data_IF_110010277080
#
_entry.id   IF_110010277080
#
_cell.length_a   1.000
_cell.length_b   1.000
_cell.length_c   1.000
_cell.angle_alpha   90.00
_cell.angle_beta   90.00
_cell.angle_gamma   90.00
#
_symmetry.space_group_name_H-M   'P 1'
#
loop_
_entity.id
_entity.type
_entity.pdbx_description
1 polymer ?
#
# COMPACT_ATOMS: atom_id res chain seq x y z
N UNK A 1 5.01 -20.85 13.47
CA UNK A 1 4.68 -20.40 11.80
C UNK A 1 5.55 -18.78 11.52
N UNK A 2 5.76 -18.61 10.75
CA UNK A 2 6.06 -17.14 10.08
C UNK A 2 5.14 -15.82 10.11
N UNK A 3 5.65 -15.17 10.49
CA UNK A 3 4.83 -13.54 10.49
C UNK A 3 4.60 -13.39 9.28
N UNK A 4 3.31 -13.21 9.35
CA UNK A 4 3.08 -12.38 7.94
C UNK A 4 3.85 -11.47 7.19
N UNK A 5 4.36 -11.16 5.95
CA UNK A 5 5.37 -10.34 5.53
C UNK A 5 4.52 -9.26 5.25
N UNK A 6 5.29 -7.81 5.00
CA UNK A 6 4.53 -6.51 4.29
C UNK A 6 4.47 -7.33 2.72
N UNK A 7 3.11 -6.38 2.26
CA UNK A 7 2.97 -7.17 0.76
C UNK A 7 3.55 -6.12 -0.02
N UNK A 8 3.84 -6.58 -0.76
CA UNK A 8 4.69 -5.73 -2.21
C UNK A 8 3.53 -4.90 -2.78
N UNK A 9 2.32 -5.17 -2.73
CA UNK A 9 1.43 -4.37 -3.88
C UNK A 9 1.28 -2.68 -3.15
N UNK A 10 1.43 -2.96 -2.07
CA UNK A 10 1.53 -1.42 -1.64
C UNK A 10 2.61 -0.40 -1.95
N UNK A 11 3.87 -1.32 -2.96
CA UNK A 11 4.75 -0.57 -3.25
C UNK A 11 4.82 -0.69 -4.61
N UNK A 12 4.87 -1.39 -5.19
CA UNK A 12 4.70 -1.84 -6.42
C UNK A 12 3.60 -1.52 -7.64
N UNK A 13 2.58 -1.71 -7.14
CA UNK A 13 1.16 -1.95 -7.80
C UNK A 13 0.29 -1.08 -7.81
N UNK A 14 0.25 -0.34 -8.55
CA UNK A 14 -0.52 1.25 -8.95
C UNK A 14 -1.24 0.90 -9.52
N UNK A 15 -2.62 0.41 -9.61
CA UNK A 15 -3.16 -0.08 -10.54
C UNK A 15 -4.61 1.24 -11.14
N UNK A 16 -4.79 1.12 -12.03
CA UNK A 16 -5.68 2.56 -12.02
C UNK A 16 -6.91 1.72 -13.40
N UNK A 17 -7.80 2.24 -13.11
CA UNK A 17 -9.00 1.69 -13.57
C UNK A 17 -9.24 2.29 -14.89
N UNK A 18 -10.11 1.90 -16.10
CA UNK A 18 -10.71 2.62 -16.67
C UNK A 18 -11.24 4.04 -16.82
N UNK A 19 -11.85 4.06 -15.72
CA UNK A 19 -11.84 5.40 -15.34
C UNK A 19 -11.31 6.54 -14.65
N UNK A 20 -10.12 5.91 -14.46
CA UNK A 20 -9.15 6.89 -13.85
C UNK A 20 -8.93 6.81 -12.20
N UNK A 21 -9.87 5.38 -11.75
CA UNK A 21 -9.54 5.68 -10.44
C UNK A 21 -8.57 4.35 -9.85
N UNK A 22 -7.60 5.00 -9.08
CA UNK A 22 -6.78 4.12 -8.16
C UNK A 22 -6.74 3.17 -7.58
N UNK A 23 -6.26 1.72 -7.11
CA UNK A 23 -6.15 1.24 -5.98
C UNK A 23 -4.60 0.51 -5.93
N UNK A 24 -4.71 -0.53 -5.32
CA UNK A 24 -3.49 -0.59 -4.99
C UNK A 24 -2.81 -2.29 -5.25
N UNK A 25 -3.85 -2.55 -5.75
CA UNK A 25 -3.79 -3.72 -6.07
C UNK A 25 -4.52 -4.66 -7.01
N UNK A 26 -4.00 -5.84 -8.08
CA UNK A 26 -5.00 -6.12 -9.36
C UNK A 26 -5.62 -6.78 -9.00
N UNK A 27 -5.86 -7.36 -7.42
CA UNK A 27 -7.10 -8.61 -7.38
C UNK A 27 -7.88 -7.35 -6.63
N UNK A 28 -7.77 -6.30 -6.41
CA UNK A 28 -9.38 -4.88 -5.90
C UNK A 28 -9.62 -4.97 -6.91
N UNK A 29 -10.75 -5.91 -7.58
CA UNK A 29 -11.47 -6.09 -8.61
C UNK A 29 -12.58 -4.85 -8.23
N UNK A 30 -13.36 -4.89 -6.88
CA UNK A 30 -13.94 -3.48 -6.54
C UNK A 30 -13.66 -2.76 -5.78
N UNK A 31 -12.85 -2.22 -6.04
CA UNK A 31 -12.15 -0.85 -5.94
C UNK A 31 -12.47 -0.64 -4.29
N UNK A 32 -11.80 -1.98 -3.40
CA UNK A 32 -12.20 -1.65 -1.79
C UNK A 32 -11.16 -1.13 -1.36
N UNK A 33 -9.99 -0.55 -1.73
CA UNK A 33 -8.50 -0.22 -1.35
C UNK A 33 -8.65 1.51 -2.27
N UNK A 34 -9.66 1.72 -3.10
CA UNK A 34 -9.38 2.66 -4.09
C UNK A 34 -8.85 4.08 -3.11
N UNK A 35 -8.01 4.29 -3.78
CA UNK A 35 -7.30 5.96 -3.17
C UNK A 35 -7.21 7.60 -3.62
N UNK A 36 -8.75 7.67 -4.89
CA UNK A 36 -8.60 8.30 -5.21
C UNK A 36 -8.79 8.26 -6.97
N UNK A 37 -9.13 9.66 -7.89
CA UNK A 37 -9.16 8.94 -9.34
C UNK A 37 -8.42 9.98 -9.70
N UNK A 38 -7.56 9.75 -10.56
CA UNK A 38 -6.46 10.73 -11.15
C UNK A 38 -6.86 11.35 -12.29
N UNK A 39 -8.17 11.90 -12.83
CA UNK A 39 -8.63 12.82 -12.92
C UNK A 39 -8.26 14.40 -12.36
N UNK A 40 -8.43 13.98 -11.10
CA UNK A 40 -8.77 15.55 -10.14
C UNK A 40 -7.10 15.22 -9.28
N UNK A 41 -6.51 14.07 -9.45
CA UNK A 41 -5.51 14.61 -8.58
C UNK A 41 -4.18 13.34 -9.45
N UNK A 42 -2.92 14.11 -8.89
CA UNK A 42 -1.57 13.70 -9.65
C UNK A 42 -1.67 11.61 -9.24
N UNK A 43 -0.55 11.00 -9.62
CA UNK A 43 -0.65 9.61 -9.40
C UNK A 43 0.64 9.79 -8.12
N UNK A 44 1.35 10.90 -7.96
CA UNK A 44 2.08 11.39 -6.81
C UNK A 44 1.57 11.70 -5.75
N UNK A 45 0.35 12.20 -6.21
CA UNK A 45 -0.37 13.14 -4.53
C UNK A 45 -1.36 11.88 -4.15
N UNK A 46 -1.91 11.10 -4.95
CA UNK A 46 -2.42 9.84 -4.19
C UNK A 46 -1.81 8.70 -3.73
N UNK A 47 -0.50 7.94 -4.21
CA UNK A 47 0.66 6.83 -4.34
C UNK A 47 1.91 7.08 -3.40
N UNK A 48 1.72 8.50 -2.92
CA UNK A 48 2.68 9.06 -1.70
C UNK A 48 1.90 9.59 -0.76
N UNK A 49 0.91 10.00 -0.71
CA UNK A 49 -0.25 10.59 -0.12
C UNK A 49 -0.58 9.24 1.25
N UNK A 50 -0.65 10.17 2.73
CA UNK A 50 -0.82 9.78 3.79
C UNK A 50 -2.13 8.18 3.85
N UNK A 51 -2.98 8.39 3.59
CA UNK A 51 -3.65 7.00 3.20
C UNK A 51 -2.88 5.69 2.76
N UNK A 52 -2.24 5.70 1.94
CA UNK A 52 -0.59 4.69 1.37
C UNK A 52 0.21 4.91 2.61
N UNK A 53 1.00 5.79 2.85
CA UNK A 53 1.87 5.75 3.71
C UNK A 53 1.42 5.54 5.02
N UNK A 54 0.28 5.44 5.61
CA UNK A 54 -0.35 4.75 6.75
C UNK A 54 -0.38 3.20 6.68
N UNK A 55 -1.30 2.89 5.33
CA UNK A 55 -1.39 1.26 5.23
C UNK A 55 0.23 0.57 5.18
N UNK A 56 1.10 1.17 4.33
CA UNK A 56 2.32 0.79 4.75
C UNK A 56 2.90 0.77 5.85
N UNK A 57 2.58 1.79 6.53
CA UNK A 57 3.75 1.56 8.15
C UNK A 57 2.83 0.51 8.87
N UNK A 58 1.40 0.29 8.42
CA UNK A 58 0.39 -0.48 9.14
C UNK A 58 1.03 -1.88 9.13
N UNK A 59 1.09 -2.51 7.59
CA UNK A 59 1.78 -3.81 7.12
C UNK A 59 3.37 -3.94 7.78
N UNK A 60 3.77 -2.90 7.94
CA UNK A 60 5.49 -3.39 8.62
C UNK A 60 5.11 -3.25 9.83
N UNK A 61 4.61 -2.98 10.49
CA UNK A 61 4.72 -2.88 12.40
C UNK A 61 3.24 -4.19 12.06
N UNK A 62 3.20 -4.96 11.28
CA UNK A 62 2.26 -6.04 11.12
C UNK A 62 0.59 -6.31 11.62
N UNK A 63 0.33 -4.47 12.02
CA UNK A 63 -1.62 -4.37 12.30
C UNK A 63 -2.35 -4.31 10.72
N UNK A 64 -2.01 -5.77 10.32
CA UNK A 64 -3.09 -5.70 8.93
C UNK A 64 -4.55 -5.27 8.71
N UNK A 65 -4.90 -5.09 10.28
CA UNK A 65 -6.00 -5.05 10.15
C UNK A 65 -7.04 -3.08 9.54
N UNK A 66 -5.58 -2.36 9.93
CA UNK A 66 -5.29 -1.19 9.52
C UNK A 66 -4.59 -0.64 8.41
N UNK A 67 -4.19 -2.26 7.25
CA UNK A 67 -3.48 -1.69 6.23
C UNK A 67 -4.28 -1.73 4.76
N UNK A 68 -5.76 -1.10 4.75
CA UNK A 68 -6.43 -1.16 3.65
C UNK A 68 -8.01 -2.23 4.15
N UNK A 69 -9.09 -2.46 3.31
CA UNK A 69 -10.39 -3.07 3.46
C UNK A 69 -9.63 -4.27 3.44
N UNK A 70 -9.57 -4.44 2.00
CA UNK A 70 -9.35 -5.78 1.44
C UNK A 70 -8.01 -6.33 1.71
N UNK A 71 -7.65 -5.75 2.84
CA UNK A 71 -5.81 -6.45 3.22
C UNK A 71 -6.54 -6.80 4.14
N UNK A 72 -6.94 -6.80 5.15
CA UNK A 72 -7.54 -8.01 6.36
C UNK A 72 -7.64 -9.44 6.01
N UNK A 73 -8.28 -9.77 5.20
CA UNK A 73 -8.65 -10.68 4.16
C UNK A 73 -7.99 -11.56 3.51
N UNK A 74 -7.17 -10.45 2.72
CA UNK A 74 -6.39 -11.50 1.49
C UNK A 74 -4.64 -12.25 2.24
N UNK A 75 -4.48 -12.72 1.22
CA UNK A 75 -3.78 -13.51 1.23
C UNK A 75 -2.26 -13.64 0.59
N UNK A 76 -2.03 -12.33 0.32
CA UNK A 76 -0.85 -11.45 -0.16
C UNK A 76 -0.31 -11.93 -1.40
N UNK A 77 0.11 -13.22 -1.20
CA UNK A 77 0.81 -14.63 -2.20
C UNK A 77 1.26 -13.97 -3.55
N UNK A 78 0.21 -13.50 -4.04
CA UNK A 78 0.17 -12.91 -5.66
C UNK A 78 0.95 -11.74 -5.94
N UNK A 79 1.04 -10.85 -4.78
CA UNK A 79 2.15 -9.87 -5.02
C UNK A 79 3.23 -10.27 -4.36
N UNK A 80 3.77 -10.98 -3.54
CA UNK A 80 4.44 -11.56 -2.62
C UNK A 80 4.83 -10.63 -1.52
N UNK A 81 5.94 -11.36 -0.89
CA UNK A 81 6.87 -10.00 0.18
C UNK A 81 7.43 -9.12 -0.48
N UNK A 82 6.90 -8.08 0.57
CA UNK A 82 8.18 -6.85 -0.27
C UNK A 82 9.28 -7.06 0.96
N UNK A 83 10.42 -6.90 -0.10
CA UNK A 83 11.90 -7.43 0.51
C UNK A 83 12.18 -6.37 1.94
N UNK A 84 12.69 -7.04 3.17
CA UNK A 84 13.08 -6.70 3.97
C UNK A 84 14.43 -5.35 4.01
N UNK A 85 14.84 -5.57 3.23
CA UNK A 85 16.13 -4.43 3.15
C UNK A 85 14.97 -2.73 2.44
N UNK A 86 14.64 -3.28 1.81
CA UNK A 86 13.29 -2.48 0.53
C UNK A 86 12.85 -1.60 2.00
N UNK A 87 11.96 -2.33 3.23
CA UNK A 87 11.05 -2.03 4.13
C UNK A 87 11.85 -0.97 4.95
N UNK A 88 13.47 -1.46 5.97
CA UNK A 88 14.05 -0.64 6.00
C UNK A 88 14.65 0.59 5.71
N UNK A 89 14.85 0.60 3.89
CA UNK A 89 14.81 1.97 3.64
C UNK A 89 14.10 2.77 3.54
N UNK A 90 12.86 2.04 3.46
CA UNK A 90 11.68 2.89 3.24
C UNK A 90 11.36 3.53 4.21
N UNK A 91 11.49 2.90 6.15
CA UNK A 91 11.48 3.33 7.49
C UNK A 91 11.88 4.49 7.34
N UNK A 92 13.33 4.39 6.88
CA UNK A 92 14.15 5.77 7.37
C UNK A 92 13.57 6.88 6.43
N UNK A 93 13.33 6.77 5.71
CA UNK A 93 12.76 7.91 4.65
C UNK A 93 11.67 8.12 5.37
N UNK A 94 10.70 7.29 5.62
CA UNK A 94 9.75 7.73 6.14
C UNK A 94 9.59 8.28 7.77
N UNK A 95 10.45 8.10 8.65
CA UNK A 95 11.01 8.96 9.43
C UNK A 95 11.34 10.24 9.33
N UNK A 96 12.40 10.64 7.97
CA UNK A 96 13.05 11.45 7.96
C UNK A 96 12.07 12.62 7.99
N UNK A 97 10.96 12.05 7.29
CA UNK A 97 9.57 13.17 6.29
C UNK A 97 8.76 13.71 7.60
N UNK A 98 8.78 12.15 8.57
CA UNK A 98 7.46 12.75 9.75
C UNK A 98 8.13 13.08 11.16
N UNK A 99 9.37 12.90 11.39
CA UNK A 99 10.50 12.81 12.46
C UNK A 99 10.85 14.87 12.18
N UNK A 100 9.36 15.56 12.50
CA UNK A 100 9.93 16.93 12.99
C UNK A 100 8.44 17.29 13.82
#
# INVERSE_FOLDING_TARGET
MSRRPPCAGLWNTPMVHVDGDLTTCCLDEHLENRLGNLREHSLAELWEGETIQRWRLAQVEGRFEDSGPLCTRCNWQSAGAYPPDKVQAWLRRFRDRHGS
#
